data_IF_029399084751
#
_entry.id   IF_029399084751
#
_cell.length_a   1.000
_cell.length_b   1.000
_cell.length_c   1.000
_cell.angle_alpha   90.00
_cell.angle_beta   90.00
_cell.angle_gamma   90.00
#
_symmetry.space_group_name_H-M   'P 1'
#
loop_
_entity.id
_entity.type
_entity.pdbx_description
1 polymer ?
#
# COMPACT_ATOMS: atom_id res chain seq x y z
N UNK A 1 11.55 -4.42 -18.40
CA UNK A 1 12.67 -2.70 -17.91
C UNK A 1 11.88 -1.67 -17.58
N UNK A 2 11.17 -1.51 -18.52
CA UNK A 2 10.45 -0.50 -18.81
C UNK A 2 9.55 -0.32 -17.40
N UNK A 3 8.28 -0.87 -16.97
CA UNK A 3 8.03 -1.27 -15.89
C UNK A 3 8.07 -0.93 -14.40
N UNK A 4 10.00 -0.96 -14.36
CA UNK A 4 10.73 -0.95 -13.12
C UNK A 4 11.26 0.41 -13.31
N UNK A 5 11.85 0.79 -14.23
CA UNK A 5 11.90 2.31 -14.79
C UNK A 5 10.98 3.54 -14.06
N UNK A 6 9.92 2.80 -14.55
CA UNK A 6 8.37 3.66 -14.59
C UNK A 6 8.33 3.62 -12.61
N UNK A 7 7.96 2.71 -12.30
CA UNK A 7 8.11 2.65 -11.02
C UNK A 7 8.88 3.49 -9.99
N UNK A 8 9.79 3.23 -10.56
CA UNK A 8 11.45 4.03 -9.55
C UNK A 8 11.08 5.06 -9.91
N UNK A 9 10.74 5.80 -11.08
CA UNK A 9 10.59 7.14 -11.40
C UNK A 9 9.63 7.99 -10.91
N UNK A 10 8.44 6.98 -10.97
CA UNK A 10 7.53 7.42 -10.22
C UNK A 10 7.24 7.60 -8.55
N UNK A 11 7.89 6.75 -8.22
CA UNK A 11 8.37 6.54 -6.77
C UNK A 11 9.36 7.93 -5.80
N UNK A 12 10.14 8.02 -7.10
CA UNK A 12 10.96 9.48 -6.52
C UNK A 12 10.34 10.45 -6.64
N UNK A 13 9.44 10.92 -7.80
CA UNK A 13 8.61 12.28 -8.13
C UNK A 13 7.41 12.43 -7.37
N UNK A 14 6.84 11.21 -6.43
CA UNK A 14 5.93 11.10 -5.73
C UNK A 14 6.39 11.93 -3.95
N UNK A 15 7.38 11.06 -3.64
CA UNK A 15 8.51 11.35 -2.50
C UNK A 15 8.57 12.56 -2.42
N UNK A 16 9.17 13.15 -3.72
CA UNK A 16 9.39 14.47 -3.61
C UNK A 16 8.27 15.72 -3.34
N UNK A 17 7.05 15.35 -4.56
CA UNK A 17 5.88 15.75 -3.93
C UNK A 17 5.23 16.43 -3.06
N UNK A 18 5.15 14.86 -2.15
CA UNK A 18 4.76 14.92 -0.93
C UNK A 18 5.76 15.15 0.89
N UNK A 19 7.15 15.91 0.00
CA UNK A 19 7.95 15.94 1.01
C UNK A 19 7.48 17.20 2.13
N UNK A 20 6.87 18.31 1.23
CA UNK A 20 6.22 18.97 1.94
C UNK A 20 4.58 19.24 2.48
N UNK A 21 4.26 17.95 2.50
CA UNK A 21 2.73 17.89 3.04
C UNK A 21 2.86 17.36 4.40
N UNK A 22 2.55 17.35 5.35
CA UNK A 22 2.80 17.08 6.86
C UNK A 22 1.33 15.70 6.94
N UNK A 23 1.77 14.35 7.02
CA UNK A 23 1.06 13.29 7.53
C UNK A 23 1.02 12.69 8.85
N UNK A 24 0.36 12.75 9.66
CA UNK A 24 0.40 11.97 10.94
C UNK A 24 0.75 10.83 11.16
N UNK A 25 0.62 10.31 10.60
CA UNK A 25 1.05 8.64 10.34
C UNK A 25 0.81 8.01 8.85
N UNK A 26 1.63 7.45 8.31
CA UNK A 26 1.77 6.54 6.61
C UNK A 26 1.74 5.18 7.00
N UNK A 27 1.66 4.15 6.26
CA UNK A 27 2.38 2.94 6.91
C UNK A 27 3.39 2.78 5.29
N UNK A 28 4.17 1.68 5.39
CA UNK A 28 5.40 1.49 4.41
C UNK A 28 4.60 1.28 3.52
N UNK A 29 4.70 2.44 2.46
CA UNK A 29 4.32 1.66 1.25
C UNK A 29 4.61 0.72 0.18
N UNK A 30 6.26 0.08 1.16
CA UNK A 30 6.01 -0.92 0.49
C UNK A 30 5.74 -2.76 0.65
N UNK A 31 5.40 -2.63 2.28
CA UNK A 31 4.79 -3.67 2.64
C UNK A 31 3.49 -4.13 1.74
N UNK A 32 2.91 -3.63 1.11
CA UNK A 32 1.50 -5.00 0.29
C UNK A 32 2.31 -5.20 -0.20
N UNK A 33 2.60 -4.50 -1.85
CA UNK A 33 3.72 -5.11 -2.93
C UNK A 33 4.38 -6.59 -2.27
N UNK A 34 5.21 -6.18 -0.81
CA UNK A 34 6.21 -7.19 -0.42
C UNK A 34 5.55 -8.23 -0.17
N UNK A 35 4.56 -7.90 0.73
CA UNK A 35 3.98 -9.22 0.96
C UNK A 35 3.37 -10.16 -0.01
N UNK A 36 2.35 -9.27 -0.65
CA UNK A 36 1.83 -9.84 -2.13
C UNK A 36 2.72 -11.04 -2.80
N UNK A 37 4.03 -10.68 -3.51
CA UNK A 37 5.19 -10.78 -3.87
C UNK A 37 5.77 -11.86 -3.16
N UNK A 38 5.80 -12.37 -1.59
CA UNK A 38 6.66 -13.13 -0.81
C UNK A 38 5.17 -14.23 -1.10
N UNK A 39 3.70 -14.15 -0.79
CA UNK A 39 2.91 -14.92 -0.75
C UNK A 39 2.81 -15.61 -2.02
N UNK A 40 3.03 -15.39 -3.21
CA UNK A 40 3.16 -15.85 -4.94
C UNK A 40 4.19 -16.29 -4.63
N UNK A 41 5.54 -16.15 -4.42
CA UNK A 41 6.95 -16.72 -4.90
C UNK A 41 7.02 -18.21 -3.36
N UNK A 42 6.16 -17.88 -2.49
CA UNK A 42 6.80 -18.80 -1.56
C UNK A 42 5.76 -19.42 -0.74
N UNK A 43 4.70 -19.04 -0.68
CA UNK A 43 3.51 -19.50 0.19
C UNK A 43 2.42 -19.63 -1.16
N UNK A 44 2.78 -20.14 -2.47
CA UNK A 44 1.51 -20.79 -3.20
C UNK A 44 1.79 -22.20 -3.85
N UNK A 45 3.00 -22.99 -3.56
CA UNK A 45 3.23 -24.11 -2.95
C UNK A 45 2.47 -24.95 -1.83
N UNK A 46 2.47 -24.14 -1.12
CA UNK A 46 1.44 -24.31 0.34
C UNK A 46 0.07 -24.54 0.53
N UNK A 47 -0.47 -23.15 -0.17
CA UNK A 47 -1.76 -22.84 -0.13
C UNK A 47 -2.62 -23.48 -1.32
N UNK A 48 -1.92 -24.42 -1.97
CA UNK A 48 -2.72 -24.66 -3.07
C UNK A 48 -2.81 -24.17 -4.05
N UNK A 49 -3.87 -24.91 -5.84
CA UNK A 49 -4.01 -24.10 -6.86
C UNK A 49 -5.49 -23.24 -6.27
N UNK A 50 -5.99 -23.27 -5.14
CA UNK A 50 -7.05 -22.38 -4.86
C UNK A 50 -7.39 -21.16 -4.88
N UNK A 51 -7.30 -20.39 -5.93
CA UNK A 51 -7.52 -18.87 -6.00
C UNK A 51 -7.85 -18.00 -4.92
N UNK A 52 -8.79 -18.19 -4.74
CA UNK A 52 -9.60 -17.52 -3.13
C UNK A 52 -8.84 -17.70 -2.00
N UNK A 53 -7.96 -18.45 -1.87
CA UNK A 53 -6.70 -18.94 -0.76
C UNK A 53 -6.04 -17.95 -1.14
N UNK A 54 -4.98 -17.72 -2.27
CA UNK A 54 -4.16 -17.35 -3.04
C UNK A 54 -4.23 -15.51 -2.78
N UNK A 55 -5.13 -15.17 -3.23
CA UNK A 55 -6.10 -13.49 -2.57
C UNK A 55 -6.17 -13.20 -1.08
N UNK A 56 -6.80 -14.69 -0.35
CA UNK A 56 -7.39 -14.11 1.41
C UNK A 56 -5.54 -14.22 2.09
N UNK A 57 -4.63 -14.99 1.37
CA UNK A 57 -3.46 -14.59 1.95
C UNK A 57 -2.56 -13.76 1.86
N UNK A 58 -2.80 -13.03 0.57
CA UNK A 58 -1.73 -12.06 -0.08
C UNK A 58 -2.35 -10.83 0.34
N UNK A 59 -3.87 -10.39 0.62
CA UNK A 59 -4.39 -9.56 0.50
C UNK A 59 -4.61 -9.45 2.30
N UNK A 60 -4.59 -10.58 3.11
CA UNK A 60 -4.66 -10.43 4.25
C UNK A 60 -3.70 -10.48 4.74
N UNK A 61 -2.86 -11.06 4.45
CA UNK A 61 -1.37 -11.00 4.83
C UNK A 61 -0.69 -9.67 5.07
N UNK A 62 -1.14 -8.93 4.13
CA UNK A 62 -0.27 -7.48 3.20
C UNK A 62 -1.03 -6.81 4.95
N UNK A 63 -2.59 -6.62 4.70
CA UNK A 63 -2.81 -5.45 5.51
C UNK A 63 -2.69 -6.09 7.08
N UNK A 64 -3.13 -7.54 7.29
CA UNK A 64 -2.31 -7.90 8.61
C UNK A 64 -1.19 -7.14 9.40
N UNK A 65 -0.01 -7.48 8.52
CA UNK A 65 1.33 -6.88 8.62
C UNK A 65 1.62 -5.94 8.67
N UNK A 66 0.86 -4.54 7.91
CA UNK A 66 0.74 -3.14 7.81
C UNK A 66 0.44 -3.27 8.83
N UNK A 67 -0.88 -3.38 9.61
CA UNK A 67 -1.62 -3.87 11.17
C UNK A 67 -0.59 -3.43 12.48
N UNK A 68 0.55 -4.71 11.83
CA UNK A 68 1.12 -5.22 13.31
C UNK A 68 2.10 -3.84 12.98
N UNK A 69 2.63 -3.74 11.85
CA UNK A 69 3.98 -2.96 12.20
C UNK A 69 3.24 -1.37 12.39
N UNK A 70 2.30 -0.60 12.02
CA UNK A 70 1.77 0.55 12.54
C UNK A 70 1.66 0.27 14.22
N UNK A 71 1.34 -0.73 15.05
CA UNK A 71 0.90 -1.39 16.21
C UNK A 71 2.13 -1.02 16.68
N UNK A 72 2.94 -1.56 16.13
CA UNK A 72 4.18 -1.71 16.67
C UNK A 72 5.23 -0.57 16.62
N UNK A 73 4.81 0.76 15.71
CA UNK A 73 5.50 1.85 15.90
C UNK A 73 4.61 2.65 16.58
N UNK A 74 3.47 2.06 17.16
CA UNK A 74 2.95 3.25 17.57
C UNK A 74 2.20 4.10 16.48
N UNK A 75 1.96 4.52 15.56
CA UNK A 75 1.60 4.90 14.40
C UNK A 75 0.31 5.19 14.09
N UNK A 76 -0.37 3.77 14.40
CA UNK A 76 -2.10 3.45 14.73
C UNK A 76 -3.39 4.69 14.63
N UNK A 77 -3.36 5.05 13.07
CA UNK A 77 -4.47 6.41 13.47
C UNK A 77 -5.15 5.78 12.89
N UNK A 78 -6.18 6.82 12.52
CA UNK A 78 -7.61 6.32 11.40
C UNK A 78 -7.15 6.96 9.98
N UNK A 79 -6.05 7.48 10.13
CA UNK A 79 -5.36 7.73 8.49
C UNK A 79 -4.70 6.63 7.94
N UNK A 80 -4.50 6.10 8.88
CA UNK A 80 -3.40 5.16 9.31
C UNK A 80 -4.17 3.41 8.61
N UNK A 81 -5.06 3.26 9.35
CA UNK A 81 -6.09 2.21 9.04
C UNK A 81 -6.48 2.46 7.70
N UNK A 82 -7.15 3.79 7.10
CA UNK A 82 -7.57 4.07 6.23
C UNK A 82 -6.97 4.01 4.45
N UNK A 83 -5.57 4.15 4.69
CA UNK A 83 -4.42 4.05 4.03
C UNK A 83 -4.16 2.44 3.60
N UNK A 84 -4.10 1.62 4.93
CA UNK A 84 -4.01 0.39 4.99
C UNK A 84 -5.05 -0.34 4.00
N UNK A 85 -6.74 0.09 4.64
CA UNK A 85 -7.50 -0.63 3.69
C UNK A 85 -7.40 -0.11 1.82
N UNK A 86 -7.07 0.79 1.91
CA UNK A 86 -7.27 1.14 0.79
C UNK A 86 -5.94 0.78 -0.39
N UNK A 87 -5.40 1.10 -0.15
CA UNK A 87 -3.58 -0.04 -0.56
C UNK A 87 -3.94 -1.65 -0.79
N UNK A 88 -4.85 -2.25 0.39
CA UNK A 88 -5.05 -3.63 0.57
C UNK A 88 -6.57 -3.99 -0.44
N UNK A 89 -7.30 -2.80 -0.61
CA UNK A 89 -8.63 -2.96 -1.32
C UNK A 89 -7.97 -2.59 -2.77
N UNK A 90 -6.54 -1.72 -3.49
CA UNK A 90 -6.49 -2.04 -4.67
C UNK A 90 -5.52 -3.08 -5.01
N UNK A 91 -4.66 -3.68 -3.86
CA UNK A 91 -3.72 -4.59 -4.46
C UNK A 91 -5.37 -6.27 -4.40
N UNK A 92 -6.54 -6.28 -4.10
CA UNK A 92 -7.56 -6.89 -4.44
C UNK A 92 -7.89 -6.68 -5.80
N UNK A 93 -8.42 -5.91 -5.49
CA UNK A 93 -9.31 -5.75 -7.17
C UNK A 93 -7.96 -5.73 -8.51
N UNK A 94 -6.49 -5.63 -8.27
CA UNK A 94 -6.13 -5.60 -8.92
C UNK A 94 -5.77 -7.29 -9.36
N UNK A 95 -5.62 -8.00 -8.27
CA UNK A 95 -5.17 -9.56 -7.75
C UNK A 95 -6.54 -10.15 -8.28
N UNK A 96 -8.09 -9.80 -8.30
CA UNK A 96 -9.15 -10.43 -8.81
C UNK A 96 -8.91 -10.20 -10.59
N UNK A 97 -8.77 -8.80 -10.81
CA UNK A 97 -8.67 -8.61 -12.04
C UNK A 97 -7.95 -9.59 -13.17
N UNK A 98 -6.23 -9.69 -12.21
CA UNK A 98 -5.43 -10.57 -12.81
C UNK A 98 -5.73 -11.93 -13.02
N UNK A 99 -6.33 -12.52 -11.93
CA UNK A 99 -7.17 -13.89 -11.74
C UNK A 99 -7.95 -14.13 -12.75
N UNK A 100 -8.98 -13.04 -13.28
CA UNK A 100 -10.18 -13.39 -14.23
C UNK A 100 -9.33 -12.51 -16.17
N UNK A 101 -8.73 -12.48 -15.94
CA UNK A 101 -8.71 -11.58 -17.16
C UNK A 101 -6.75 -12.16 -17.93
N UNK A 102 -5.94 -12.13 -17.21
CA UNK A 102 -4.63 -12.71 -17.77
C UNK A 102 -4.41 -14.21 -17.84
N UNK A 103 -4.44 -14.59 -18.81
CA UNK A 103 -3.26 -15.48 -19.50
C UNK A 103 -2.23 -15.67 -20.05
N UNK A 104 -1.69 -16.92 -19.46
CA UNK A 104 -0.01 -16.78 -19.85
C UNK A 104 1.08 -16.65 -20.99
N UNK A 105 0.45 -16.24 -21.64
CA UNK A 105 1.19 -15.60 -22.62
C UNK A 105 0.33 -13.95 -23.24
N UNK A 106 -0.03 -13.50 -22.47
CA UNK A 106 -0.67 -11.77 -22.49
C UNK A 106 0.07 -10.71 -22.50
N UNK A 107 0.46 -9.97 -23.44
CA UNK A 107 1.47 -8.67 -22.85
C UNK A 107 0.53 -7.76 -22.31
N UNK A 108 -0.96 -7.86 -22.23
CA UNK A 108 -1.45 -7.42 -21.19
C UNK A 108 -1.67 -7.26 -19.99
N UNK A 109 -0.93 -8.14 -19.57
CA UNK A 109 -0.22 -8.66 -18.15
C UNK A 109 0.56 -7.14 -17.84
N UNK A 110 1.16 -6.59 -18.42
CA UNK A 110 2.02 -5.25 -17.83
C UNK A 110 1.05 -4.16 -17.73
N UNK A 111 -0.35 -4.14 -18.53
CA UNK A 111 -1.20 -3.09 -18.19
C UNK A 111 -2.21 -2.87 -16.68
N UNK A 112 -2.32 -4.54 -16.56
CA UNK A 112 -2.68 -4.21 -14.81
C UNK A 112 -1.72 -3.99 -13.79
N UNK A 113 -0.05 -4.80 -14.08
CA UNK A 113 0.40 -3.94 -13.36
C UNK A 113 0.93 -2.11 -13.35
N UNK A 114 0.57 -1.63 -14.48
CA UNK A 114 0.45 -0.56 -14.51
C UNK A 114 -0.41 0.18 -13.50
N UNK A 115 -1.97 -0.79 -14.00
CA UNK A 115 -2.80 -0.30 -13.12
C UNK A 115 -2.59 -0.09 -12.00
N UNK A 116 -1.86 -1.17 -11.52
CA UNK A 116 -2.05 -1.19 -9.84
C UNK A 116 -0.95 -0.07 -9.36
N UNK A 117 0.00 0.32 -9.87
CA UNK A 117 0.78 1.46 -10.08
C UNK A 117 0.25 2.41 -9.51
N UNK A 118 -1.01 2.88 -10.92
CA UNK A 118 -1.71 4.23 -10.88
C UNK A 118 -2.64 4.32 -9.69
N UNK A 119 -3.42 3.13 -9.44
CA UNK A 119 -3.88 3.13 -8.23
C UNK A 119 -3.71 3.33 -6.79
N UNK A 120 -2.49 2.59 -6.62
CA UNK A 120 -1.41 3.05 -5.49
C UNK A 120 -1.58 4.59 -5.42
N UNK A 121 -1.00 5.09 -6.31
CA UNK A 121 -0.70 7.09 -6.33
C UNK A 121 -1.82 7.49 -5.92
N UNK A 122 -2.99 6.47 -7.15
CA UNK A 122 -4.95 7.60 -6.72
C UNK A 122 -4.85 7.59 -5.12
N UNK A 123 -4.80 6.69 -4.66
CA UNK A 123 -4.73 6.51 -3.07
C UNK A 123 -4.16 7.11 -2.15
N UNK A 124 -2.90 7.20 -2.53
CA UNK A 124 -2.22 8.21 -1.55
C UNK A 124 -2.28 9.36 -2.49
N UNK A 125 -2.88 9.91 -3.20
CA UNK A 125 -2.85 11.51 -3.54
C UNK A 125 -4.24 12.14 -2.95
N UNK A 126 -5.05 10.91 -3.24
CA UNK A 126 -6.70 11.05 -2.32
C UNK A 126 -6.43 11.29 -0.95
N UNK A 127 -5.65 10.61 -0.24
CA UNK A 127 -5.76 10.53 1.42
C UNK A 127 -5.10 11.71 1.38
N UNK A 128 -3.83 12.16 0.70
CA UNK A 128 -3.13 13.07 1.49
C UNK A 128 -3.67 15.08 1.11
N UNK A 129 -4.71 14.64 -0.64
CA UNK A 129 -5.66 16.20 -0.24
C UNK A 129 -6.64 15.98 0.81
N UNK A 130 -7.25 15.20 1.27
CA UNK A 130 -8.14 14.97 2.24
C UNK A 130 -7.53 15.13 4.07
N UNK A 131 -6.67 14.44 3.99
CA UNK A 131 -6.25 14.45 5.43
C UNK A 131 -4.60 15.10 5.59
N UNK A 132 -4.45 15.75 4.64
CA UNK A 132 -2.71 15.83 4.64
C UNK A 132 -3.00 17.66 4.99
N UNK A 133 -1.66 18.29 5.53
CA UNK A 133 -1.61 19.37 6.31
C UNK A 133 -0.47 19.84 5.40
N UNK A 134 -0.58 21.42 5.34
CA UNK A 134 0.78 22.45 4.41
C UNK A 134 1.26 22.73 6.21
N UNK A 135 0.90 22.51 6.92
CA UNK A 135 1.29 22.85 8.31
C UNK A 135 1.49 22.29 9.26
N UNK A 136 3.17 22.01 9.84
CA UNK A 136 3.74 21.01 10.83
C UNK A 136 2.60 21.19 11.90
N UNK A 137 2.27 19.93 12.02
CA UNK A 137 1.13 19.00 13.09
C UNK A 137 1.97 19.87 14.92
N UNK A 138 1.34 20.60 15.62
CA UNK A 138 1.41 21.15 16.59
C UNK A 138 2.27 20.10 17.70
N UNK A 139 3.09 20.78 17.95
CA UNK A 139 4.15 19.61 19.38
C UNK A 139 3.47 19.67 20.68
N UNK A 140 2.74 18.36 20.94
CA UNK A 140 2.02 19.12 22.43
C UNK A 140 2.67 19.35 23.42
N UNK A 141 2.59 20.50 23.69
CA UNK A 141 3.12 21.18 25.03
C UNK A 141 3.62 19.88 26.15
N UNK A 142 4.73 20.02 27.03
CA UNK A 142 4.90 19.04 27.81
C UNK A 142 3.75 19.22 29.28
N UNK A 143 2.73 18.30 29.04
CA UNK A 143 1.54 18.95 30.27
C UNK A 143 2.88 19.44 31.37
N UNK A 144 1.83 20.66 31.67
CA UNK A 144 2.69 21.34 33.38
C UNK A 144 2.51 20.78 33.97
N UNK A 145 3.20 20.73 34.92
CA UNK A 145 3.69 20.18 36.63
C UNK A 145 2.67 20.92 37.45
N UNK A 146 0.97 19.91 37.57
CA UNK A 146 0.18 20.62 38.14
C UNK A 146 0.86 20.57 40.00
N UNK A 147 0.67 21.88 40.15
CA UNK A 147 1.03 22.80 41.58
C UNK A 147 0.39 21.79 42.67
#
# INVERSE_FOLDING_TARGET
MFLLAYALGSGVLLGAGFNSTYFYSEPLTFLTPLVVSLVFAYGAPALGSARPNLLGASVGGALGLTLIAGLLTGALSVSYVLLSLLYAGAACLTLMTLFKFVKSDSESTHLYMLGYIVAYFYVKALTFFVMGSYEPYAVEAPAEPRK
#
